data_IF_378822487438
#
_entry.id   IF_378822487438
#
_cell.length_a   1.000
_cell.length_b   1.000
_cell.length_c   1.000
_cell.angle_alpha   90.00
_cell.angle_beta   90.00
_cell.angle_gamma   90.00
#
_symmetry.space_group_name_H-M   'P 1'
#
loop_
_entity.id
_entity.type
_entity.pdbx_description
1 polymer ?
#
# COMPACT_ATOMS: atom_id res chain seq x y z
N UNK A 1 -9.28 -1.59 16.48
CA UNK A 1 -7.30 -1.81 15.91
C UNK A 1 -7.03 -2.68 15.06
N UNK A 2 -6.46 -2.29 13.82
CA UNK A 2 -6.29 -3.13 12.78
C UNK A 2 -5.05 -3.88 13.29
N UNK A 3 -5.17 -5.36 13.16
CA UNK A 3 -4.12 -6.69 13.48
C UNK A 3 -3.79 -7.35 12.48
N UNK A 4 -3.01 -6.99 12.14
CA UNK A 4 -2.56 -8.25 10.60
C UNK A 4 -2.19 -9.54 10.84
N UNK A 5 -2.37 -10.60 10.09
CA UNK A 5 -1.87 -11.30 9.98
C UNK A 5 -1.12 -12.01 8.82
N UNK A 6 -0.57 -13.23 8.76
CA UNK A 6 -0.05 -13.65 7.74
C UNK A 6 -0.56 -13.46 6.50
N UNK A 7 -2.22 -13.13 6.50
CA UNK A 7 -3.49 -13.59 5.35
C UNK A 7 -3.57 -12.65 4.72
N UNK A 8 -3.09 -11.57 5.70
CA UNK A 8 -3.57 -10.17 5.46
C UNK A 8 -2.66 -9.51 3.74
N UNK A 9 -3.43 -9.16 3.39
CA UNK A 9 -3.33 -8.70 2.07
C UNK A 9 -2.70 -7.41 2.13
N UNK A 10 -1.05 -6.65 1.87
CA UNK A 10 -0.77 -5.43 1.67
C UNK A 10 -0.57 -4.34 0.49
N UNK A 11 -1.51 -3.49 0.58
CA UNK A 11 -1.43 -2.58 -1.25
C UNK A 11 -0.67 -1.34 -0.80
N UNK A 12 0.05 -0.98 -1.55
CA UNK A 12 1.07 -0.03 -2.02
C UNK A 12 0.33 1.30 -2.51
N UNK A 13 0.78 2.38 -1.96
CA UNK A 13 0.45 3.84 -2.83
C UNK A 13 2.26 4.17 -3.23
N UNK A 14 2.60 4.23 -4.23
CA UNK A 14 4.28 4.73 -4.10
C UNK A 14 4.24 5.89 -5.12
N UNK A 15 4.75 7.15 -4.90
CA UNK A 15 4.94 7.78 -5.60
C UNK A 15 5.56 8.73 -4.19
N UNK A 16 5.83 10.11 -4.39
CA UNK A 16 6.45 11.66 -3.82
C UNK A 16 6.24 12.49 -4.20
N UNK A 17 5.80 13.59 -3.58
CA UNK A 17 5.45 13.47 -1.69
C UNK A 17 4.17 12.69 -1.69
N UNK A 18 3.16 11.90 -0.61
CA UNK A 18 2.41 11.08 -1.08
C UNK A 18 1.01 12.04 0.66
N UNK A 19 2.13 12.83 1.72
CA UNK A 19 1.18 13.01 2.27
C UNK A 19 -0.48 13.86 2.60
N UNK A 20 -0.46 14.55 1.18
CA UNK A 20 -1.91 14.76 0.67
C UNK A 20 -3.23 14.11 0.36
N UNK A 21 -2.61 12.84 0.25
CA UNK A 21 -3.31 11.55 -0.65
C UNK A 21 -4.28 11.21 0.51
N UNK A 22 -5.49 11.08 -0.17
CA UNK A 22 -6.50 10.53 0.99
C UNK A 22 -6.85 9.15 0.56
N UNK A 23 -6.01 8.42 -0.44
CA UNK A 23 -6.26 6.91 -1.33
C UNK A 23 -6.29 6.13 -0.09
N UNK A 24 -5.28 6.49 0.76
CA UNK A 24 -5.47 5.32 1.72
C UNK A 24 -6.38 5.20 2.92
N UNK A 25 -6.68 6.65 3.48
CA UNK A 25 -8.51 6.74 3.96
C UNK A 25 -9.43 6.17 3.49
N UNK A 26 -9.37 6.40 2.35
CA UNK A 26 -10.79 5.83 1.22
C UNK A 26 -10.31 4.27 0.86
N UNK A 27 -9.40 3.86 0.69
CA UNK A 27 -9.33 2.14 0.61
C UNK A 27 -9.35 1.57 2.33
N UNK A 28 -8.59 1.92 3.34
CA UNK A 28 -9.17 1.30 4.40
C UNK A 28 -10.40 1.02 4.97
N UNK A 29 -11.16 2.51 4.96
CA UNK A 29 -12.51 2.94 5.14
C UNK A 29 -13.12 1.80 4.60
N UNK A 30 -13.34 1.13 3.07
CA UNK A 30 -13.63 0.28 2.36
C UNK A 30 -13.53 -1.25 2.74
N UNK A 31 -12.20 -1.54 2.95
CA UNK A 31 -11.46 -2.96 3.09
C UNK A 31 -12.11 -3.11 5.01
N UNK A 32 -12.28 -1.97 5.79
CA UNK A 32 -12.92 -2.28 7.13
C UNK A 32 -14.70 -2.48 6.91
N UNK A 33 -15.01 -1.75 6.26
CA UNK A 33 -16.96 -1.76 5.70
C UNK A 33 -17.14 -3.29 4.91
N UNK A 34 -16.27 -3.78 4.50
CA UNK A 34 -16.49 -4.75 3.61
C UNK A 34 -15.76 -6.29 4.17
N UNK A 35 -15.32 -5.94 5.65
CA UNK A 35 -14.89 -7.25 6.52
C UNK A 35 -13.48 -7.72 5.14
N UNK A 36 -12.55 -6.91 5.00
CA UNK A 36 -11.65 -7.30 3.73
C UNK A 36 -10.17 -7.72 4.59
N UNK A 37 -9.54 -8.62 4.50
CA UNK A 37 -8.31 -8.65 5.55
C UNK A 37 -7.49 -8.18 4.50
N UNK A 38 -6.89 -6.51 4.22
CA UNK A 38 -6.39 -5.88 3.20
C UNK A 38 -5.98 -4.62 4.06
N UNK A 39 -4.82 -3.96 3.80
CA UNK A 39 -4.21 -3.00 4.17
C UNK A 39 -3.98 -2.10 3.12
N UNK A 40 -3.75 -0.91 3.32
CA UNK A 40 -3.33 0.32 2.17
C UNK A 40 -2.54 1.11 3.01
N UNK A 41 -1.15 1.17 2.44
CA UNK A 41 0.07 2.27 3.24
C UNK A 41 0.60 3.07 1.77
N UNK A 42 0.48 4.12 2.27
CA UNK A 42 0.94 5.58 1.39
C UNK A 42 2.72 5.25 1.36
N UNK A 43 3.80 4.87 0.74
CA UNK A 43 5.08 4.71 1.17
C UNK A 43 5.50 5.64 0.11
N UNK A 44 6.73 6.76 0.19
CA UNK A 44 7.13 7.90 -0.41
C UNK A 44 8.36 7.51 -0.56
N UNK A 45 8.35 7.11 -1.92
CA UNK A 45 9.46 6.41 -2.67
C UNK A 45 10.16 6.69 -4.00
N UNK A 46 10.97 7.53 -3.87
CA UNK A 46 12.06 8.35 -5.00
C UNK A 46 12.04 7.27 -6.26
N UNK A 47 12.34 7.95 -7.34
CA UNK A 47 11.91 7.36 -8.49
C UNK A 47 12.90 6.11 -8.78
N UNK A 48 14.58 6.74 -8.28
CA UNK A 48 15.53 5.62 -8.23
C UNK A 48 15.62 4.25 -7.91
N UNK A 49 14.40 4.31 -6.69
CA UNK A 49 14.14 3.10 -6.12
C UNK A 49 13.02 2.54 -6.31
N UNK A 50 12.64 2.54 -7.14
CA UNK A 50 11.16 2.16 -7.53
C UNK A 50 11.48 0.36 -7.58
N UNK A 51 12.32 0.34 -9.30
CA UNK A 51 12.56 -0.94 -9.36
C UNK A 51 13.30 -2.13 -8.44
N UNK A 52 13.99 -1.44 -6.80
CA UNK A 52 14.60 -2.35 -6.05
C UNK A 52 13.06 -2.56 -5.09
N UNK A 53 12.46 -1.48 -4.71
CA UNK A 53 11.19 -1.95 -4.16
C UNK A 53 10.33 -2.56 -4.97
N UNK A 54 9.75 -2.99 -6.36
CA UNK A 54 9.16 -3.36 -6.73
C UNK A 54 9.36 -5.16 -6.72
N UNK A 55 10.91 -5.42 -6.97
CA UNK A 55 11.55 -6.37 -7.17
C UNK A 55 11.16 -7.63 -5.93
N UNK A 56 10.64 -6.86 -5.03
CA UNK A 56 10.81 -7.52 -3.69
C UNK A 56 8.67 -7.36 -2.61
N UNK A 57 8.32 -7.27 -3.46
CA UNK A 57 6.80 -6.76 -3.15
C UNK A 57 6.16 -8.29 -2.60
N UNK A 58 6.48 -8.89 -3.82
CA UNK A 58 5.88 -10.52 -3.29
C UNK A 58 6.83 -11.06 -2.12
N UNK A 59 7.58 -10.84 -1.52
CA UNK A 59 8.11 -11.55 -0.69
C UNK A 59 7.40 -10.83 0.83
N UNK A 60 7.01 -9.87 0.84
CA UNK A 60 6.17 -9.07 2.32
C UNK A 60 4.61 -9.33 2.26
N UNK A 61 4.03 -10.26 0.92
CA UNK A 61 2.70 -10.77 0.99
C UNK A 61 1.69 -9.13 0.66
N UNK A 62 2.33 -8.40 -0.60
CA UNK A 62 1.83 -7.46 -1.19
C UNK A 62 0.94 -8.32 -2.44
N UNK A 63 -0.64 -7.77 -2.12
CA UNK A 63 -1.05 -8.23 -3.40
C UNK A 63 -1.65 -7.26 -4.53
N UNK A 64 -0.30 -5.89 -4.24
CA UNK A 64 0.10 -5.13 -5.52
C UNK A 64 -0.09 -3.52 -4.88
N UNK A 65 -0.07 -2.93 -6.27
CA UNK A 65 0.32 -1.43 -5.42
C UNK A 65 -0.16 -0.44 -6.81
N UNK A 66 -0.81 0.96 -6.43
CA UNK A 66 -1.06 1.99 -7.09
C UNK A 66 0.58 3.35 -7.20
N UNK A 67 0.30 3.35 -8.48
CA UNK A 67 1.64 4.43 -8.57
C UNK A 67 0.70 5.90 -9.25
N UNK A 68 1.90 6.89 -8.98
CA UNK A 68 1.26 8.18 -9.12
C UNK A 68 2.91 8.93 -9.34
N UNK A 69 3.09 9.67 -9.25
CA UNK A 69 4.15 11.25 -9.69
C UNK A 69 4.95 10.70 -8.48
N UNK A 70 6.15 10.10 -8.64
CA UNK A 70 7.43 10.49 -7.89
C UNK A 70 8.45 11.91 -8.33
#
# INVERSE_FOLDING_TARGET
>A
MFNPTVNTKFIGLFGNPLGQSAAAYLHNSVYQALDMDCFYAPYEIEIEDIEHVVKNLKRFHFGGASVTSA
#
